data_IF_610057488889
#
_entry.id   IF_610057488889
#
_cell.length_a   1.000
_cell.length_b   1.000
_cell.length_c   1.000
_cell.angle_alpha   90.00
_cell.angle_beta   90.00
_cell.angle_gamma   90.00
#
_symmetry.space_group_name_H-M   'P 1'
#
loop_
_entity.id
_entity.type
_entity.pdbx_description
1 polymer ?
#
# COMPACT_ATOMS: atom_id res chain seq x y z
N UNK A 1 36.87 53.35 -3.09
CA UNK A 1 37.76 51.85 -3.03
C UNK A 1 36.94 51.11 -2.29
N UNK A 2 36.33 50.31 -2.84
CA UNK A 2 35.66 50.01 -4.03
C UNK A 2 34.56 49.75 -4.18
N UNK A 3 33.11 50.22 -4.86
CA UNK A 3 32.53 49.95 -5.65
C UNK A 3 31.42 48.70 -5.60
N UNK A 4 30.23 49.49 -5.13
CA UNK A 4 29.11 48.51 -5.70
C UNK A 4 28.73 48.36 -7.06
N UNK A 5 28.21 47.50 -7.50
CA UNK A 5 27.23 47.62 -8.33
C UNK A 5 26.25 45.78 -8.47
N UNK A 6 25.28 45.88 -8.80
CA UNK A 6 24.33 44.73 -8.56
C UNK A 6 23.33 44.93 -10.24
N UNK A 7 22.77 43.92 -10.28
CA UNK A 7 21.87 43.28 -11.80
C UNK A 7 20.88 42.26 -11.74
N UNK A 8 19.68 42.22 -11.00
CA UNK A 8 18.74 42.76 -12.09
C UNK A 8 17.85 41.45 -12.99
N UNK A 9 16.76 41.50 -12.89
CA UNK A 9 15.96 39.79 -13.59
C UNK A 9 15.76 39.76 -14.67
N UNK A 10 15.30 39.10 -15.50
CA UNK A 10 14.99 38.12 -16.44
C UNK A 10 14.92 37.10 -17.16
N UNK A 11 13.58 36.44 -17.93
CA UNK A 11 13.19 34.96 -17.52
C UNK A 11 13.62 34.19 -18.66
N UNK A 12 13.81 33.18 -19.00
CA UNK A 12 14.30 32.25 -20.58
C UNK A 12 12.71 31.83 -20.78
N UNK A 13 12.97 31.62 -21.97
CA UNK A 13 11.56 31.16 -22.91
C UNK A 13 11.15 29.90 -22.78
N UNK A 14 10.03 29.53 -23.14
CA UNK A 14 8.79 28.46 -23.35
C UNK A 14 9.60 28.12 -24.87
N UNK A 15 9.60 26.94 -25.53
CA UNK A 15 10.03 26.46 -26.65
C UNK A 15 9.26 25.65 -26.86
N UNK A 16 8.11 25.03 -27.19
CA UNK A 16 7.86 24.10 -28.03
C UNK A 16 7.86 24.11 -29.58
N UNK A 17 8.04 23.05 -30.31
CA UNK A 17 8.40 22.66 -31.93
C UNK A 17 8.55 21.32 -31.92
N UNK A 18 7.79 20.26 -32.00
CA UNK A 18 7.15 19.94 -33.21
C UNK A 18 8.05 18.71 -34.19
N UNK A 19 7.09 17.70 -34.45
CA UNK A 19 7.50 16.20 -35.04
C UNK A 19 8.13 16.42 -36.59
N UNK A 20 8.74 15.36 -37.10
CA UNK A 20 9.14 15.19 -38.00
C UNK A 20 9.06 13.79 -38.50
N UNK A 21 8.05 12.94 -39.10
CA UNK A 21 8.05 12.09 -39.84
C UNK A 21 9.26 11.71 -40.81
N UNK A 22 9.62 10.43 -40.81
CA UNK A 22 10.29 10.20 -41.99
C UNK A 22 9.84 8.50 -42.06
N UNK A 23 9.68 8.70 -43.44
CA UNK A 23 8.75 7.13 -44.16
C UNK A 23 9.79 5.91 -44.66
N UNK A 24 9.27 5.10 -43.86
CA UNK A 24 9.12 3.87 -44.92
C UNK A 24 10.59 3.65 -45.74
N UNK A 25 11.44 2.27 -45.13
CA UNK A 25 12.25 1.78 -45.83
C UNK A 25 12.12 0.13 -46.08
N UNK A 26 10.81 -0.26 -46.80
CA UNK A 26 10.67 -1.73 -47.23
C UNK A 26 12.39 -2.28 -47.67
N UNK A 27 12.22 -3.43 -47.08
CA UNK A 27 13.08 -4.36 -47.60
C UNK A 27 12.55 -5.73 -46.64
N UNK A 28 12.05 -6.41 -47.81
CA UNK A 28 11.82 -7.76 -47.11
C UNK A 28 12.77 -8.84 -47.23
N UNK A 29 12.49 -9.66 -46.08
CA UNK A 29 12.06 -11.09 -45.75
C UNK A 29 13.84 -11.85 -45.75
N UNK A 30 13.61 -12.78 -44.90
CA UNK A 30 14.40 -13.98 -44.14
C UNK A 30 15.49 -13.80 -43.62
N UNK A 31 15.29 -13.88 -41.82
CA UNK A 31 16.31 -14.85 -40.90
C UNK A 31 15.03 -15.66 -39.60
N UNK A 32 15.01 -16.82 -39.31
CA UNK A 32 14.04 -17.51 -38.58
C UNK A 32 15.13 -16.94 -37.48
N UNK A 33 14.24 -16.54 -36.09
CA UNK A 33 14.50 -16.68 -34.67
C UNK A 33 13.35 -15.93 -33.89
N UNK A 34 12.23 -16.92 -33.75
CA UNK A 34 11.12 -16.79 -32.58
C UNK A 34 12.48 -17.36 -31.47
N UNK A 35 13.21 -16.63 -31.10
CA UNK A 35 13.82 -16.47 -29.67
C UNK A 35 12.99 -15.57 -29.01
N UNK A 36 11.55 -16.45 -28.47
CA UNK A 36 10.88 -15.64 -27.33
C UNK A 36 12.28 -14.70 -26.10
N UNK A 37 12.36 -13.37 -26.51
CA UNK A 37 13.02 -12.44 -25.50
C UNK A 37 12.19 -12.93 -24.51
N UNK A 38 12.83 -14.02 -23.49
CA UNK A 38 12.25 -14.14 -21.95
C UNK A 38 12.90 -12.64 -21.90
N UNK A 39 11.89 -11.90 -21.29
CA UNK A 39 11.58 -10.60 -20.19
C UNK A 39 12.49 -11.18 -19.34
N UNK A 40 13.77 -9.23 -19.11
CA UNK A 40 14.29 -9.47 -18.00
C UNK A 40 13.33 -9.51 -16.62
N UNK A 41 12.29 -9.95 -16.62
CA UNK A 41 11.39 -10.09 -15.40
C UNK A 41 11.06 -11.38 -15.33
N UNK A 42 10.76 -12.45 -16.52
CA UNK A 42 10.60 -13.68 -16.76
C UNK A 42 12.29 -14.39 -16.28
N UNK A 43 13.09 -13.72 -16.46
CA UNK A 43 14.80 -14.29 -15.95
C UNK A 43 14.59 -13.94 -14.37
N UNK A 44 14.30 -13.10 -14.02
CA UNK A 44 14.20 -12.46 -12.89
C UNK A 44 13.24 -13.30 -11.62
N UNK A 45 11.96 -13.53 -12.28
CA UNK A 45 11.17 -14.56 -11.85
C UNK A 45 11.49 -16.09 -11.35
N UNK A 46 12.19 -16.53 -12.60
CA UNK A 46 12.68 -17.87 -12.81
C UNK A 46 14.23 -18.38 -11.79
N UNK A 47 14.76 -17.27 -11.56
CA UNK A 47 15.46 -16.90 -10.61
C UNK A 47 15.21 -17.23 -9.25
N UNK A 48 14.37 -16.84 -8.81
CA UNK A 48 13.50 -16.68 -7.42
C UNK A 48 12.64 -17.79 -7.67
N UNK A 49 13.09 -18.85 -8.68
CA UNK A 49 11.41 -19.94 -8.28
C UNK A 49 9.96 -19.70 -8.55
N UNK A 50 9.56 -18.24 -9.19
CA UNK A 50 8.10 -17.83 -8.56
C UNK A 50 7.41 -17.43 -9.93
N UNK A 51 6.34 -17.70 -10.17
CA UNK A 51 5.89 -17.21 -11.26
C UNK A 51 5.07 -15.89 -11.32
N UNK A 52 4.47 -15.18 -12.05
CA UNK A 52 4.04 -13.79 -12.59
C UNK A 52 3.15 -13.77 -11.42
N UNK A 53 1.93 -14.44 -11.43
CA UNK A 53 0.91 -14.32 -10.40
C UNK A 53 1.50 -14.58 -8.94
N UNK A 54 2.41 -15.34 -8.42
CA UNK A 54 2.86 -15.15 -7.24
C UNK A 54 4.04 -14.10 -6.57
N UNK A 55 4.13 -13.32 -7.84
CA UNK A 55 4.69 -12.24 -7.58
C UNK A 55 3.73 -11.11 -7.33
N UNK A 56 2.63 -11.02 -8.19
CA UNK A 56 1.69 -10.45 -7.86
C UNK A 56 1.16 -10.20 -6.33
N UNK A 57 1.03 -11.48 -6.19
CA UNK A 57 0.43 -12.09 -4.93
C UNK A 57 0.89 -11.13 -3.68
N UNK A 58 2.51 -11.98 -3.90
CA UNK A 58 3.37 -11.27 -2.54
C UNK A 58 3.48 -9.94 -2.75
N UNK A 59 3.54 -9.13 -3.68
CA UNK A 59 3.63 -7.64 -3.78
C UNK A 59 2.08 -6.86 -3.69
N UNK A 60 1.16 -7.58 -3.67
CA UNK A 60 -0.61 -6.84 -2.98
C UNK A 60 -0.28 -7.66 -1.64
N UNK A 61 0.04 -8.95 -0.99
CA UNK A 61 0.76 -8.71 0.52
C UNK A 61 1.29 -8.08 1.15
N UNK A 62 2.52 -7.83 0.31
CA UNK A 62 3.11 -7.23 1.84
C UNK A 62 3.12 -5.19 1.50
N UNK A 63 2.12 -4.82 0.60
CA UNK A 63 1.54 -3.57 0.56
C UNK A 63 0.37 -3.47 1.25
N UNK A 64 -0.25 -4.62 1.66
CA UNK A 64 -1.00 -4.61 2.19
C UNK A 64 -0.85 -4.40 3.99
N UNK A 65 0.27 -5.10 4.29
CA UNK A 65 0.89 -4.54 5.27
C UNK A 65 1.61 -3.24 5.56
N UNK A 66 2.28 -2.81 4.79
CA UNK A 66 2.81 -1.38 4.63
C UNK A 66 2.12 -0.53 4.62
N UNK A 67 0.31 -0.57 3.89
CA UNK A 67 -0.62 0.36 3.84
C UNK A 67 -1.19 0.70 5.16
N UNK A 68 -1.79 -0.75 5.64
CA UNK A 68 -1.90 -1.26 6.83
C UNK A 68 -1.60 -0.58 8.04
N UNK A 69 -0.18 -0.51 8.22
CA UNK A 69 0.83 0.13 9.46
C UNK A 69 0.78 1.16 9.17
N UNK A 70 0.80 2.06 8.05
CA UNK A 70 0.62 3.51 7.90
C UNK A 70 -1.09 4.16 8.85
N UNK A 71 -1.72 3.54 8.05
CA UNK A 71 -3.26 3.78 8.53
C UNK A 71 -3.42 3.72 10.29
N UNK A 72 -2.53 2.86 10.98
CA UNK A 72 -2.74 2.60 12.03
C UNK A 72 -1.54 3.73 12.96
N UNK A 73 -1.06 4.37 12.38
CA UNK A 73 0.04 5.48 12.76
C UNK A 73 1.43 4.38 12.57
N UNK A 74 1.70 3.53 12.14
CA UNK A 74 2.93 3.05 12.50
C UNK A 74 4.14 3.69 11.69
N UNK A 75 5.37 3.86 11.70
CA UNK A 75 6.47 3.44 11.00
C UNK A 75 6.95 2.38 10.23
N UNK A 76 7.33 2.65 8.87
CA UNK A 76 7.75 1.64 8.07
C UNK A 76 8.68 2.10 7.80
N UNK A 77 9.85 1.14 7.54
CA UNK A 77 11.08 1.67 7.38
C UNK A 77 11.07 0.97 5.81
N UNK A 78 10.66 -0.16 5.42
CA UNK A 78 10.63 -0.61 3.93
C UNK A 78 9.76 -1.83 4.33
N UNK A 79 9.96 -2.03 2.76
CA UNK A 79 9.16 -3.14 1.58
C UNK A 79 10.17 -3.93 0.99
N UNK A 80 9.68 -5.21 0.63
CA UNK A 80 10.45 -6.00 0.13
C UNK A 80 9.52 -7.43 -0.61
N UNK A 81 9.98 -7.75 -1.78
CA UNK A 81 8.89 -8.82 -2.17
C UNK A 81 10.43 -9.90 -2.69
N UNK A 82 11.58 -9.56 -2.34
CA UNK A 82 12.36 -10.32 -2.71
C UNK A 82 12.44 -11.23 -1.79
N UNK A 83 12.55 -12.71 -1.71
CA UNK A 83 11.98 -13.73 -0.97
C UNK A 83 14.42 -13.38 0.13
N UNK A 84 13.47 -13.70 1.36
CA UNK A 84 14.80 -14.20 1.96
C UNK A 84 14.89 -15.40 2.78
N UNK A 85 15.65 -16.21 2.16
CA UNK A 85 15.70 -18.02 1.82
C UNK A 85 16.14 -18.09 3.58
N UNK A 86 16.93 -17.56 3.98
CA UNK A 86 17.46 -17.54 5.64
C UNK A 86 16.29 -17.52 6.39
N UNK A 87 15.25 -16.85 6.16
CA UNK A 87 14.18 -16.17 7.19
C UNK A 87 12.71 -17.14 6.89
N UNK A 88 12.85 -17.74 5.74
CA UNK A 88 11.62 -18.79 4.99
C UNK A 88 11.05 -17.93 4.53
N UNK A 89 11.14 -16.25 4.02
CA UNK A 89 10.30 -15.25 4.14
C UNK A 89 9.84 -15.19 2.32
N UNK A 90 8.82 -14.87 1.78
CA UNK A 90 8.40 -14.71 0.29
C UNK A 90 8.64 -13.25 0.07
N UNK A 91 8.15 -12.13 0.95
CA UNK A 91 8.34 -10.68 0.88
C UNK A 91 8.68 -10.39 2.35
N UNK A 92 8.87 -9.26 2.60
CA UNK A 92 8.78 -8.82 4.14
C UNK A 92 8.11 -7.35 3.77
N UNK A 93 6.98 -6.78 5.16
CA UNK A 93 7.00 -5.37 5.19
C UNK A 93 7.95 -5.05 6.94
N UNK A 94 8.48 -4.62 7.14
CA UNK A 94 9.34 -4.33 8.22
C UNK A 94 9.35 -2.84 8.93
N UNK A 95 9.29 -2.22 10.35
CA UNK A 95 9.18 -1.20 11.06
C UNK A 95 10.66 -0.77 11.07
N UNK A 96 10.33 0.42 11.98
CA UNK A 96 11.98 1.10 12.46
C UNK A 96 12.57 0.04 13.19
N UNK A 97 13.72 -0.13 13.70
CA UNK A 97 14.38 -0.89 14.59
C UNK A 97 14.53 -1.94 13.94
N UNK A 98 14.11 -2.53 12.94
CA UNK A 98 13.95 -4.14 13.01
C UNK A 98 15.14 -4.46 12.77
N UNK A 99 16.21 -4.41 12.34
CA UNK A 99 17.44 -4.97 12.34
C UNK A 99 18.20 -5.47 13.36
N UNK A 100 18.01 -4.29 14.44
CA UNK A 100 18.77 -3.94 15.97
C UNK A 100 17.42 -5.42 16.60
N UNK A 101 15.84 -5.49 16.48
CA UNK A 101 15.37 -6.44 17.09
C UNK A 101 15.42 -7.88 16.83
N UNK A 102 15.89 -8.15 15.54
CA UNK A 102 16.12 -9.14 15.03
C UNK A 102 17.61 -9.62 15.50
N UNK A 103 18.46 -9.07 15.38
CA UNK A 103 19.96 -9.06 16.21
C UNK A 103 19.98 -9.48 17.19
N UNK A 104 18.72 -9.01 18.13
CA UNK A 104 18.88 -9.20 19.64
C UNK A 104 17.60 -10.65 20.04
N UNK A 105 17.72 -10.95 18.92
CA UNK A 105 16.26 -12.37 19.04
C UNK A 105 14.75 -11.82 19.28
N UNK A 106 14.50 -10.50 19.47
CA UNK A 106 13.52 -10.11 19.90
C UNK A 106 12.39 -9.99 18.60
N UNK A 107 12.97 -10.75 17.50
CA UNK A 107 11.80 -10.15 16.03
C UNK A 107 10.95 -11.36 16.10
N UNK A 108 10.53 -12.13 16.67
CA UNK A 108 9.46 -12.90 17.17
C UNK A 108 8.44 -12.90 18.11
N UNK A 109 7.24 -12.51 17.42
CA UNK A 109 6.28 -13.26 18.56
C UNK A 109 5.86 -13.76 19.52
N UNK A 110 6.68 -14.70 19.53
CA UNK A 110 6.55 -16.01 20.70
C UNK A 110 8.09 -15.30 21.71
N UNK A 111 8.92 -14.32 21.31
CA UNK A 111 9.88 -13.64 22.08
C UNK A 111 9.32 -12.50 23.05
N UNK A 112 8.52 -11.88 22.57
CA UNK A 112 7.62 -10.56 22.44
C UNK A 112 6.29 -11.37 23.99
N UNK A 113 5.90 -12.50 23.94
CA UNK A 113 4.95 -13.01 24.51
C UNK A 113 5.30 -13.62 25.88
N UNK A 114 6.78 -14.21 25.66
CA UNK A 114 7.44 -14.20 26.49
C UNK A 114 7.79 -13.47 27.67
N UNK A 115 8.80 -12.08 27.22
CA UNK A 115 8.69 -11.32 27.50
C UNK A 115 8.03 -10.52 28.44
N UNK A 116 6.52 -10.73 27.83
CA UNK A 116 5.74 -9.70 28.45
C UNK A 116 4.74 -10.96 29.96
N UNK A 117 4.60 -12.26 29.12
CA UNK A 117 3.62 -13.07 30.17
C UNK A 117 3.73 -13.10 31.42
N UNK A 118 4.86 -12.76 31.83
CA UNK A 118 5.07 -12.41 33.86
C UNK A 118 4.58 -10.79 34.49
N UNK A 119 3.97 -9.93 33.23
CA UNK A 119 3.51 -9.08 33.70
C UNK A 119 2.13 -8.82 33.14
N UNK A 120 1.58 -9.91 32.47
CA UNK A 120 0.24 -9.55 32.63
C UNK A 120 -1.08 -10.63 33.33
N UNK A 121 -1.91 -9.71 33.42
CA UNK A 121 -2.74 -9.49 34.91
C UNK A 121 -2.95 -11.09 34.57
N UNK A 122 -3.55 -11.71 35.65
CA UNK A 122 -4.40 -12.73 36.16
C UNK A 122 -5.50 -12.72 36.26
N UNK A 123 -6.65 -13.66 36.42
CA UNK A 123 -7.44 -13.65 36.75
C UNK A 123 -8.49 -12.89 37.71
N UNK A 124 -9.18 -12.04 37.28
CA UNK A 124 -9.39 -10.94 38.85
C UNK A 124 -9.02 -9.80 38.96
N UNK A 125 -7.66 -9.14 38.35
CA UNK A 125 -6.77 -8.07 37.94
C UNK A 125 -6.88 -7.54 37.29
N UNK A 126 -6.33 -5.77 38.14
CA UNK A 126 -6.58 -4.64 37.18
C UNK A 126 -6.18 -4.89 35.72
N UNK A 127 -6.59 -4.63 34.47
CA UNK A 127 -5.81 -4.68 33.69
C UNK A 127 -5.51 -2.90 32.94
N UNK A 128 -5.72 -2.15 33.71
CA UNK A 128 -5.59 -0.39 33.52
C UNK A 128 -3.92 -0.57 33.26
N UNK A 129 -3.21 -1.09 33.98
CA UNK A 129 -1.73 -0.49 34.16
C UNK A 129 -0.91 -1.24 32.74
N UNK A 130 -1.87 -2.15 31.79
CA UNK A 130 -1.02 -2.81 30.73
C UNK A 130 -1.82 -2.62 29.33
N UNK A 131 -3.12 -1.52 29.38
CA UNK A 131 -3.91 -1.00 28.70
C UNK A 131 -3.04 -1.16 26.95
N UNK A 132 -2.22 -0.28 27.43
CA UNK A 132 -1.18 -0.16 26.08
C UNK A 132 -0.83 -1.55 25.17
N UNK A 133 -0.53 -2.47 26.16
CA UNK A 133 -0.26 -3.90 26.10
C UNK A 133 -1.61 -4.18 24.70
N UNK A 134 -2.24 -4.80 25.52
CA UNK A 134 -3.92 -4.88 24.78
C UNK A 134 -3.78 -4.16 23.24
N UNK A 135 -3.74 -2.47 23.18
CA UNK A 135 -3.58 -1.94 22.41
C UNK A 135 -3.15 -2.53 21.34
N UNK A 136 -1.67 -2.69 21.93
CA UNK A 136 -0.16 -2.81 20.66
C UNK A 136 -0.70 -4.19 20.25
N UNK A 137 -1.09 -5.07 20.77
CA UNK A 137 -1.19 -6.31 20.25
C UNK A 137 -2.34 -6.28 19.51
N UNK A 138 -3.41 -5.93 19.87
CA UNK A 138 -4.65 -5.89 18.71
C UNK A 138 -4.34 -5.29 17.70
N UNK A 139 -3.26 -4.17 17.31
CA UNK A 139 -3.17 -2.80 16.06
C UNK A 139 -2.22 -4.32 15.27
N UNK A 140 -1.13 -4.79 15.85
CA UNK A 140 -0.22 -6.24 15.97
C UNK A 140 -0.85 -7.47 14.89
N UNK A 141 -1.89 -7.87 15.17
CA UNK A 141 -2.73 -8.50 15.14
C UNK A 141 -3.75 -8.15 13.79
N UNK A 142 -3.60 -6.69 13.45
CA UNK A 142 -4.91 -6.26 12.45
C UNK A 142 -3.50 -5.95 11.67
N UNK A 143 -2.26 -5.78 11.67
CA UNK A 143 -1.32 -5.88 10.93
C UNK A 143 -0.65 -6.82 10.03
N UNK A 144 -0.66 -8.10 10.78
CA UNK A 144 -0.68 -9.34 10.70
C UNK A 144 -1.34 -9.75 9.52
N UNK A 145 -2.48 -9.85 9.85
CA UNK A 145 -3.95 -10.07 8.83
C UNK A 145 -4.04 -9.59 7.72
N UNK A 146 -3.19 -8.05 7.40
CA UNK A 146 -3.54 -7.14 6.53
C UNK A 146 -3.13 -7.78 4.50
N UNK A 147 -1.68 -8.49 4.98
CA UNK A 147 -1.47 -9.00 4.11
C UNK A 147 -2.61 -9.49 3.13
N UNK A 148 -3.28 -10.76 3.87
CA UNK A 148 -4.69 -11.56 2.95
C UNK A 148 -5.38 -10.71 2.99
N UNK A 149 -5.96 -9.81 4.08
CA UNK A 149 -6.83 -8.92 3.51
C UNK A 149 -6.62 -7.93 2.09
N UNK A 150 -5.43 -7.71 2.05
CA UNK A 150 -5.22 -7.03 0.53
C UNK A 150 -5.44 -7.86 -0.53
N UNK A 151 -4.51 -9.12 -0.16
CA UNK A 151 -5.04 -10.31 -1.35
C UNK A 151 -6.49 -10.84 -1.77
N UNK A 152 -7.20 -10.91 -0.45
CA UNK A 152 -8.67 -11.06 -0.77
C UNK A 152 -9.56 -9.91 -1.73
N UNK A 153 -9.01 -8.45 -0.72
CA UNK A 153 -9.60 -7.20 -1.90
C UNK A 153 -9.46 -7.11 -3.36
N UNK A 154 -8.13 -7.87 -3.76
CA UNK A 154 -7.25 -7.67 -4.84
C UNK A 154 -7.39 -8.99 -6.34
N UNK A 155 -7.40 -9.50 -5.66
CA UNK A 155 -6.67 -11.09 -6.41
C UNK A 155 -8.70 -12.00 -6.03
N UNK A 156 -9.02 -12.54 -7.09
CA UNK A 156 -9.77 -13.80 -7.23
C UNK A 156 -9.05 -14.98 -6.67
N UNK A 157 -10.54 -15.92 -6.27
CA UNK A 157 -10.25 -16.76 -5.16
C UNK A 157 -10.05 -16.80 -3.63
N UNK A 158 -10.00 -17.54 -2.53
CA UNK A 158 -9.61 -17.47 -1.45
C UNK A 158 -8.00 -17.62 -1.25
N UNK A 159 -7.03 -16.29 -0.54
CA UNK A 159 -5.85 -16.56 -0.60
C UNK A 159 -5.75 -18.00 0.55
N UNK A 160 -4.49 -17.80 -0.10
CA UNK A 160 -3.34 -18.99 0.59
C UNK A 160 -3.27 -18.69 2.27
N UNK A 161 -3.42 -19.65 3.11
CA UNK A 161 -3.16 -19.42 4.22
C UNK A 161 -1.65 -18.91 4.80
N UNK A 162 -1.95 -17.30 5.28
CA UNK A 162 -0.50 -16.84 5.82
C UNK A 162 -0.11 -17.44 7.46
N UNK A 163 0.59 -18.69 6.57
CA UNK A 163 1.01 -19.20 7.80
C UNK A 163 1.95 -18.87 8.79
N UNK A 164 2.72 -17.74 8.51
CA UNK A 164 3.95 -17.51 9.58
C UNK A 164 3.15 -16.00 9.69
N UNK A 165 2.19 -15.14 9.30
CA UNK A 165 1.34 -14.31 10.20
C UNK A 165 0.36 -14.50 10.93
N UNK A 166 -0.47 -15.98 10.54
CA UNK A 166 -1.04 -16.46 11.34
C UNK A 166 -0.45 -16.93 12.78
N UNK A 167 0.57 -17.83 12.52
CA UNK A 167 1.27 -17.85 13.75
C UNK A 167 2.02 -16.53 14.46
N UNK A 168 2.12 -15.65 13.80
CA UNK A 168 3.04 -14.45 14.55
C UNK A 168 1.70 -13.97 15.49
N UNK A 169 0.31 -14.12 15.05
CA UNK A 169 -0.57 -13.31 15.14
C UNK A 169 -1.30 -13.99 16.58
N UNK A 170 -1.04 -15.48 16.29
CA UNK A 170 -1.49 -16.64 17.49
C UNK A 170 -0.51 -16.36 18.58
N UNK A 171 0.61 -15.78 18.32
CA UNK A 171 1.73 -15.95 19.33
C UNK A 171 1.30 -14.43 20.61
N UNK A 172 0.91 -13.36 20.03
CA UNK A 172 0.47 -12.53 20.57
C UNK A 172 -1.16 -12.02 21.18
N UNK A 173 -2.08 -13.19 20.61
CA UNK A 173 -3.23 -13.07 20.81
C UNK A 173 -3.11 -13.80 22.22
N UNK A 174 -2.08 -15.20 22.40
CA UNK A 174 -2.14 -15.79 23.82
C UNK A 174 -1.74 -14.77 24.81
N UNK A 175 -1.46 -13.39 24.68
CA UNK A 175 -1.62 -12.54 25.68
C UNK A 175 -2.68 -12.48 26.19
N UNK A 176 -3.89 -12.39 25.52
CA UNK A 176 -5.70 -11.90 25.50
C UNK A 176 -6.26 -12.88 26.06
N UNK A 177 -6.26 -13.96 25.01
CA UNK A 177 -6.94 -15.19 24.99
C UNK A 177 -6.79 -16.42 25.43
N UNK A 178 -7.01 -17.23 26.46
CA UNK A 178 -6.80 -17.96 27.16
C UNK A 178 -7.29 -19.53 26.50
N UNK A 179 -8.17 -19.85 25.90
CA UNK A 179 -8.57 -20.87 24.97
C UNK A 179 -8.54 -20.37 23.48
N UNK A 180 -8.21 -21.77 22.61
CA UNK A 180 -8.56 -21.70 21.56
C UNK A 180 -9.42 -21.16 20.47
N UNK A 181 -10.71 -21.17 20.95
CA UNK A 181 -11.77 -20.75 20.73
C UNK A 181 -11.41 -19.07 20.36
N UNK A 182 -11.48 -18.43 21.67
CA UNK A 182 -11.33 -17.41 21.82
C UNK A 182 -9.99 -16.71 21.09
N UNK A 183 -8.92 -17.51 20.30
CA UNK A 183 -7.55 -16.93 20.12
C UNK A 183 -7.91 -16.80 18.66
N UNK A 184 -8.83 -17.71 17.74
CA UNK A 184 -9.27 -17.86 16.53
C UNK A 184 -10.50 -17.36 16.57
N UNK A 185 -11.43 -16.62 17.15
CA UNK A 185 -12.28 -15.73 16.92
C UNK A 185 -11.93 -14.29 17.03
N UNK A 186 -10.62 -13.80 17.68
CA UNK A 186 -10.01 -12.73 18.39
C UNK A 186 -9.06 -12.71 16.82
N UNK A 187 -8.52 -13.59 16.12
CA UNK A 187 -7.69 -13.37 14.78
C UNK A 187 -8.74 -13.13 13.64
N UNK A 188 -10.09 -13.92 13.59
CA UNK A 188 -11.07 -13.43 12.82
C UNK A 188 -11.54 -12.08 13.04
N UNK A 189 -11.46 -11.43 14.33
CA UNK A 189 -11.64 -10.36 13.99
C UNK A 189 -11.19 -9.38 13.70
N UNK A 190 -9.58 -9.69 13.67
CA UNK A 190 -8.64 -8.83 13.08
C UNK A 190 -8.59 -9.04 11.82
N UNK A 191 -8.46 -9.63 11.85
CA UNK A 191 -8.87 -10.17 9.47
C UNK A 191 -9.80 -9.02 8.97
N UNK A 192 -11.32 -9.15 9.86
CA UNK A 192 -12.45 -8.45 9.39
C UNK A 192 -11.97 -6.46 9.45
N UNK A 193 -11.44 -6.57 10.00
CA UNK A 193 -10.51 -5.46 10.59
C UNK A 193 -9.67 -5.12 10.07
N UNK A 194 -8.16 -5.83 9.72
CA UNK A 194 -7.47 -5.30 8.76
C UNK A 194 -8.62 -4.91 7.19
N UNK A 195 -8.95 -5.74 6.83
CA UNK A 195 -10.26 -5.58 5.65
C UNK A 195 -10.79 -4.20 5.78
N UNK A 196 -11.32 -4.13 6.31
CA UNK A 196 -12.19 -2.74 6.72
C UNK A 196 -11.63 -1.51 6.87
N UNK A 197 -10.20 -1.46 7.36
CA UNK A 197 -9.17 -0.59 7.44
C UNK A 197 -8.67 -0.15 6.00
N UNK A 198 -8.15 -1.40 5.35
CA UNK A 198 -7.95 -1.30 3.76
C UNK A 198 -9.51 -0.76 3.08
N UNK A 199 -9.76 -1.35 2.98
CA UNK A 199 -11.38 -1.44 1.75
C UNK A 199 -11.59 0.08 1.05
N UNK A 200 -11.07 0.86 1.73
CA UNK A 200 -11.13 2.70 1.19
C UNK A 200 -9.96 3.07 0.83
N UNK A 201 -8.91 2.44 0.71
CA UNK A 201 -7.42 2.26 0.12
C UNK A 201 -7.03 1.36 -1.01
N UNK A 202 -7.70 0.56 -1.23
CA UNK A 202 -7.09 -1.19 -2.64
C UNK A 202 -6.83 0.01 -3.63
N UNK A 203 -7.00 0.99 -4.19
CA UNK A 203 -6.10 1.76 -5.23
C UNK A 203 -4.55 2.18 -4.64
N UNK A 204 -4.51 2.79 -3.47
CA UNK A 204 -2.97 2.68 -2.57
C UNK A 204 -2.53 1.76 -2.75
N UNK A 205 -3.22 0.52 -2.20
CA UNK A 205 -2.51 -0.91 -2.08
C UNK A 205 -1.98 -1.70 -3.46
N UNK A 206 -2.80 -1.24 -4.53
CA UNK A 206 -2.28 -1.38 -5.90
C UNK A 206 -1.63 -0.95 -6.38
N UNK A 207 -1.45 0.23 -6.48
CA UNK A 207 -0.64 1.40 -6.60
C UNK A 207 0.82 0.86 -6.19
N UNK A 208 0.88 0.81 -5.01
CA UNK A 208 2.22 0.37 -4.04
C UNK A 208 2.42 -1.15 -4.42
N UNK A 209 1.53 -1.76 -5.07
CA UNK A 209 2.37 -3.05 -5.16
C UNK A 209 2.65 -3.09 -6.97
N UNK A 210 2.18 -2.18 -8.19
CA UNK A 210 2.94 -2.33 -8.57
C UNK A 210 4.11 -1.46 -8.89
N UNK A 211 4.23 -0.76 -7.95
CA UNK A 211 5.54 -0.13 -7.72
C UNK A 211 6.53 -0.92 -6.95
N UNK A 212 6.10 -1.86 -6.39
CA UNK A 212 7.27 -2.78 -5.70
C UNK A 212 7.30 -3.89 -6.56
N UNK A 213 6.74 -4.29 -7.31
CA UNK A 213 6.92 -5.59 -8.13
C UNK A 213 8.06 -4.36 -9.18
N UNK A 214 8.16 -3.72 -9.55
CA UNK A 214 9.41 -2.83 -10.26
C UNK A 214 10.18 -3.11 -10.02
N UNK A 215 10.32 -2.38 -8.70
CA UNK A 215 11.74 -1.99 -7.60
C UNK A 215 12.26 -2.42 -7.08
N UNK A 216 10.98 -4.09 -6.59
CA UNK A 216 11.65 -5.28 -5.47
C UNK A 216 11.74 -4.67 -4.24
N UNK A 217 12.19 -3.97 -3.95
CA UNK A 217 12.04 -3.25 -2.72
C UNK A 217 11.51 -1.81 -2.65
N UNK A 218 11.03 -1.21 -1.70
CA UNK A 218 10.84 0.30 -1.25
C UNK A 218 11.36 0.53 -0.03
N UNK A 219 11.85 2.10 0.22
CA UNK A 219 11.94 2.28 1.77
C UNK A 219 10.75 3.39 2.17
N UNK A 220 10.35 3.78 3.56
CA UNK A 220 9.52 4.29 3.73
C UNK A 220 8.99 5.36 3.56
N UNK A 221 10.06 6.23 2.98
CA UNK A 221 9.94 7.71 2.25
C UNK A 221 9.13 7.30 0.60
N UNK A 222 9.50 6.03 0.13
CA UNK A 222 8.93 5.95 -1.14
C UNK A 222 7.18 5.70 -1.11
N UNK A 223 7.42 4.68 0.11
CA UNK A 223 5.83 4.19 0.29
C UNK A 223 5.11 5.43 0.71
N UNK A 224 5.71 6.45 1.28
CA UNK A 224 4.64 7.27 2.19
C UNK A 224 4.52 8.33 0.44
N UNK A 225 5.22 8.82 -0.24
CA UNK A 225 5.37 9.55 -1.84
C UNK A 225 3.92 9.02 -2.54
N UNK A 226 4.22 7.24 -2.92
CA UNK A 226 3.38 6.86 -3.38
C UNK A 226 1.94 6.54 -2.74
N UNK A 227 2.26 6.69 -1.47
CA UNK A 227 0.53 7.01 -0.85
C UNK A 227 -0.02 8.37 -1.37
N UNK A 228 0.99 9.76 -0.99
CA UNK A 228 0.51 10.53 -1.01
C UNK A 228 0.03 11.25 -2.30
N UNK A 229 1.03 10.74 -3.54
CA UNK A 229 0.49 10.87 -4.68
C UNK A 229 -0.81 10.22 -4.95
N UNK A 230 -1.03 8.85 -4.88
CA UNK A 230 -2.55 8.75 -4.80
C UNK A 230 -3.61 9.33 -4.67
N UNK A 231 -3.30 9.44 -3.27
CA UNK A 231 -4.40 10.50 -2.21
C UNK A 231 -4.69 11.40 -3.09
N UNK A 232 -3.57 12.16 -3.38
CA UNK A 232 -3.73 13.43 -4.52
C UNK A 232 -4.40 13.53 -5.50
N UNK A 233 -4.16 12.54 -6.08
CA UNK A 233 -4.67 12.59 -7.70
C UNK A 233 -6.29 12.04 -6.88
N UNK A 234 -6.63 11.28 -6.13
CA UNK A 234 -8.24 10.85 -5.71
C UNK A 234 -8.49 12.45 -5.68
N UNK A 235 -8.34 13.14 -4.50
CA UNK A 235 -8.56 14.34 -4.22
C UNK A 235 -8.81 15.42 -5.62
N UNK A 236 -7.90 15.30 -6.13
CA UNK A 236 -8.30 16.47 -7.55
C UNK A 236 -9.19 15.55 -8.23
N UNK A 237 -8.98 14.21 -9.08
CA UNK A 237 -10.51 14.10 -9.73
C UNK A 237 -12.22 14.39 -8.93
N UNK A 238 -12.16 14.24 -7.27
CA UNK A 238 -13.53 14.30 -7.05
C UNK A 238 -13.78 15.96 -6.70
N UNK A 239 -12.34 17.20 -7.08
CA UNK A 239 -12.50 18.18 -7.13
C UNK A 239 -13.28 18.54 -8.93
N UNK A 240 -12.47 17.66 -9.47
CA UNK A 240 -12.84 18.49 -10.99
C UNK A 240 -13.97 17.95 -10.99
N UNK A 241 -14.70 16.73 -10.83
CA UNK A 241 -16.02 16.44 -10.90
C UNK A 241 -16.98 17.62 -10.13
N UNK A 242 -16.83 17.69 -8.80
CA UNK A 242 -17.81 18.99 -7.89
C UNK A 242 -17.49 20.11 -8.76
N UNK A 243 -16.48 20.91 -9.91
CA UNK A 243 -17.03 21.90 -10.39
C UNK A 243 -17.36 21.84 -11.63
N UNK A 244 -17.39 20.42 -12.55
CA UNK A 244 -18.56 20.66 -13.52
C UNK A 244 -19.69 20.35 -13.25
N UNK A 245 -19.97 19.76 -11.82
CA UNK A 245 -21.22 19.98 -11.56
C UNK A 245 -22.04 21.29 -11.03
N UNK A 246 -21.12 21.93 -10.50
CA UNK A 246 -21.21 23.11 -10.31
C UNK A 246 -21.82 24.10 -11.45
N UNK A 247 -21.04 23.30 -13.15
CA UNK A 247 -20.80 24.34 -14.22
C UNK A 247 -22.53 24.32 -14.41
N UNK A 248 -23.03 23.00 -14.81
CA UNK A 248 -23.44 22.22 -14.75
C UNK A 248 -25.40 22.83 -14.37
N UNK A 249 -25.02 23.32 -13.09
CA UNK A 249 -26.20 24.14 -12.30
C UNK A 249 -26.32 24.82 -12.14
N UNK A 250 -25.08 26.00 -12.44
CA UNK A 250 -25.06 27.04 -13.19
C UNK A 250 -25.88 27.27 -14.40
N UNK A 251 -25.44 26.36 -15.00
CA UNK A 251 -25.76 26.46 -16.62
C UNK A 251 -27.50 26.32 -16.50
N UNK A 252 -27.91 25.25 -15.61
CA UNK A 252 -29.27 25.59 -15.61
C UNK A 252 -30.26 26.12 -15.04
N UNK A 253 -29.56 26.73 -14.35
CA UNK A 253 -30.20 28.02 -13.58
C UNK A 253 -30.18 28.89 -14.29
N UNK A 254 -28.99 29.48 -15.40
CA UNK A 254 -29.48 30.66 -16.33
C UNK A 254 -30.80 30.00 -17.14
N UNK A 255 -30.80 28.98 -17.98
CA UNK A 255 -31.67 28.83 -18.39
C UNK A 255 -33.10 28.68 -18.22
N UNK A 256 -32.93 28.47 -16.47
CA UNK A 256 -34.53 28.34 -16.02
C UNK A 256 -35.12 30.20 -15.97
N UNK A 257 -34.07 30.56 -15.64
CA UNK A 257 -34.25 32.42 -15.50
C UNK A 257 -34.18 32.50 -16.68
N UNK A 258 -33.71 32.20 -18.02
CA UNK A 258 -34.24 33.24 -19.42
C UNK A 258 -35.74 32.59 -19.31
N UNK A 259 -36.06 31.46 -19.49
CA UNK A 259 -37.58 30.89 -19.68
C UNK A 259 -38.04 31.93 -19.14
N UNK A 260 -38.23 31.62 -17.26
CA UNK A 260 -39.34 32.56 -16.53
C UNK A 260 -39.34 33.79 -17.26
N UNK A 261 -38.58 34.34 -17.20
CA UNK A 261 -38.22 35.94 -18.22
C UNK A 261 -39.62 35.96 -19.46
N UNK A 262 -39.06 34.87 -20.04
CA UNK A 262 -39.71 34.50 -21.75
C UNK A 262 -40.78 34.18 -21.66
N UNK A 263 -41.40 33.44 -20.35
CA UNK A 263 -42.83 33.12 -20.79
C UNK A 263 -43.83 34.37 -19.63
N UNK A 264 -42.85 35.71 -19.03
CA UNK A 264 -43.56 36.85 -18.75
C UNK A 264 -43.80 38.04 -19.96
N UNK A 265 -43.58 37.43 -20.90
CA UNK A 265 -43.89 38.26 -22.43
C UNK A 265 -44.67 38.09 -23.43
N UNK A 266 -45.83 37.26 -22.64
CA UNK A 266 -46.92 36.84 -23.55
C UNK A 266 -48.08 37.00 -22.89
N UNK A 267 -48.57 38.18 -22.47
CA UNK A 267 -49.50 38.27 -21.45
C UNK A 267 -49.41 40.23 -21.50
#
# INVERSE_FOLDING_TARGET
MSEDVPAEEGPAPFLAKTEAAVEVGLVTDLGGGLDAEFDDYDRLLAHLDRTPEQDERVAIHESGHAVCARLLGHLVDGVTVNPDQARGSEGLCWGVGHAEAFAEGRGDASDVRDALSSVMPQAGEDRGPVADVFGNVYIKCIEFMAGRAAERMLLDGEPALPVDDLRQARELAMLICRSEEAIESFIEHCDLAARDLLMPYGDVVMALSVVLRIKRMLDGAEIDQIIRNVEARKALAVEHRRRADWRKSELAAKRFRADSLAGKCIT
#
